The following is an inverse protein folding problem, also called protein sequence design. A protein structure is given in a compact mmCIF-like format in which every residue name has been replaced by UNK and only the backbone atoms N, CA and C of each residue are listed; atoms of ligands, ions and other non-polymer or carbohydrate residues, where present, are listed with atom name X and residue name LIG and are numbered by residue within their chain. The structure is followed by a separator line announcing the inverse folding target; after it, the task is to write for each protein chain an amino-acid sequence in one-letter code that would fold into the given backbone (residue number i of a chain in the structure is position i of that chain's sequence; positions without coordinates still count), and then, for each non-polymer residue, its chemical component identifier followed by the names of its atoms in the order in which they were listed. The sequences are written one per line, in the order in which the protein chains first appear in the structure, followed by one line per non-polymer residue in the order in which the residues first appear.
data_IF_873115134977
#
_entry.id   IF_873115134977
#
_cell.length_a   1.000
_cell.length_b   1.000
_cell.length_c   1.000
_cell.angle_alpha   90.00
_cell.angle_beta   90.00
_cell.angle_gamma   90.00
#
_symmetry.space_group_name_H-M   'P 1'
#
loop_
_entity.id
_entity.type
_entity.pdbx_description
1 polymer ?
#
# COMPACT_ATOMS: atom_id res chain seq x y z
N UNK A 1 5.78 -13.27 -4.76
CA UNK A 1 5.00 -12.77 -3.80
C UNK A 1 4.46 -11.63 -3.66
N UNK A 2 2.93 -11.47 -3.99
CA UNK A 2 2.31 -10.25 -3.59
C UNK A 2 1.44 -9.92 -2.23
N UNK A 3 1.71 -9.19 -1.62
CA UNK A 3 1.46 -8.62 0.10
C UNK A 3 0.82 -7.40 -0.07
N UNK A 4 0.46 -6.59 -1.02
CA UNK A 4 0.11 -5.78 -1.38
C UNK A 4 -1.39 -5.28 -0.67
N UNK A 5 -1.72 -4.44 0.34
CA UNK A 5 -3.16 -4.68 0.59
C UNK A 5 -3.36 -5.98 1.47
N UNK A 6 -2.55 -6.57 1.71
CA UNK A 6 -2.78 -7.52 2.93
C UNK A 6 -2.83 -7.15 4.30
N UNK A 7 -3.29 -7.07 4.93
CA UNK A 7 -3.60 -6.59 6.20
C UNK A 7 -2.67 -7.93 7.07
N UNK A 8 -2.51 -9.07 6.80
CA UNK A 8 -1.71 -10.17 7.55
C UNK A 8 -3.21 -10.85 8.43
N UNK A 9 -2.64 -11.97 8.82
CA UNK A 9 -3.37 -13.51 9.55
C UNK A 9 -2.75 -13.68 10.93
N UNK A 10 -2.95 -15.26 10.88
CA UNK A 10 -2.60 -15.95 11.76
C UNK A 10 -1.01 -15.80 11.37
N UNK A 11 -0.38 -15.57 12.79
CA UNK A 11 1.05 -15.48 13.30
C UNK A 11 1.69 -17.24 12.60
N UNK A 12 1.17 -18.37 12.85
CA UNK A 12 1.80 -19.40 12.46
C UNK A 12 1.91 -19.70 10.98
N UNK A 13 0.47 -19.19 10.60
CA UNK A 13 0.58 -19.31 8.78
C UNK A 13 1.88 -18.33 8.16
N UNK A 14 2.31 -17.35 8.51
CA UNK A 14 3.48 -16.67 8.62
C UNK A 14 4.35 -17.34 8.48
N UNK A 15 4.97 -17.72 9.50
CA UNK A 15 5.95 -18.79 9.80
C UNK A 15 5.75 -20.28 8.53
N UNK A 16 4.78 -20.94 8.20
CA UNK A 16 4.75 -21.70 7.49
C UNK A 16 5.00 -21.60 5.74
N UNK A 17 4.66 -20.42 5.36
CA UNK A 17 4.85 -19.30 4.29
C UNK A 17 6.10 -18.69 4.55
N UNK A 18 7.04 -18.49 5.36
CA UNK A 18 8.20 -18.61 5.38
C UNK A 18 9.36 -19.72 5.13
N UNK A 19 8.67 -20.92 5.55
CA UNK A 19 9.12 -22.02 5.54
C UNK A 19 9.15 -22.86 4.19
N UNK A 20 8.68 -22.46 3.54
CA UNK A 20 8.77 -22.77 1.79
C UNK A 20 9.93 -22.57 1.25
N UNK A 21 10.49 -21.51 1.57
CA UNK A 21 11.63 -21.18 1.25
C UNK A 21 12.90 -20.55 1.65
N UNK A 22 13.12 -21.33 3.16
CA UNK A 22 14.44 -21.22 3.76
C UNK A 22 14.03 -22.79 4.75
N UNK A 23 15.75 -22.98 4.94
CA UNK A 23 16.11 -24.13 5.43
C UNK A 23 15.09 -24.01 6.63
N UNK A 24 15.01 -25.76 7.31
CA UNK A 24 14.67 -25.95 8.96
C UNK A 24 15.42 -25.46 9.70
N UNK A 25 14.93 -24.63 10.88
CA UNK A 25 15.30 -24.22 12.15
C UNK A 25 16.03 -22.38 11.59
N UNK A 26 15.68 -22.44 10.60
CA UNK A 26 15.91 -21.06 9.98
C UNK A 26 15.02 -19.89 11.30
N UNK A 27 15.75 -19.06 11.91
CA UNK A 27 14.81 -18.05 12.72
C UNK A 27 13.33 -17.17 11.99
N UNK A 28 12.08 -17.09 12.08
CA UNK A 28 11.47 -16.68 11.10
C UNK A 28 10.90 -15.01 12.23
N UNK A 29 10.81 -15.19 13.34
CA UNK A 29 10.09 -14.14 14.44
C UNK A 29 10.00 -14.21 15.63
N UNK A 30 10.40 -13.64 16.60
CA UNK A 30 10.12 -13.97 18.12
C UNK A 30 9.28 -13.02 18.60
N UNK A 31 8.32 -13.24 19.75
CA UNK A 31 7.47 -11.99 20.39
C UNK A 31 8.48 -12.21 21.79
N UNK A 32 8.36 -10.33 21.96
CA UNK A 32 8.75 -10.14 23.41
C UNK A 32 7.68 -9.69 24.02
N UNK A 33 7.46 -9.61 25.55
CA UNK A 33 6.40 -8.98 26.30
C UNK A 33 6.90 -8.68 27.93
N UNK A 34 6.17 -8.25 28.77
CA UNK A 34 6.44 -7.77 30.07
C UNK A 34 6.70 -8.88 30.79
N UNK A 35 5.67 -9.96 30.67
CA UNK A 35 6.16 -11.49 31.31
C UNK A 35 6.95 -12.11 30.70
N UNK A 36 7.87 -12.39 30.84
CA UNK A 36 9.31 -13.08 30.20
C UNK A 36 9.09 -14.93 30.04
N UNK A 37 8.23 -15.51 30.73
CA UNK A 37 7.75 -16.57 30.41
C UNK A 37 6.84 -16.70 29.12
N UNK A 38 6.31 -15.42 28.70
CA UNK A 38 5.55 -15.87 27.56
C UNK A 38 6.44 -15.41 25.95
N UNK A 39 7.79 -14.72 26.30
CA UNK A 39 8.68 -14.85 25.19
C UNK A 39 8.40 -16.26 24.20
N UNK A 40 8.60 -15.97 23.16
CA UNK A 40 8.59 -17.12 22.55
C UNK A 40 9.47 -16.75 20.68
N UNK A 41 10.18 -17.16 20.34
CA UNK A 41 11.07 -17.65 19.19
C UNK A 41 10.59 -18.74 18.41
N UNK A 42 10.08 -18.68 17.20
CA UNK A 42 9.24 -19.14 15.92
C UNK A 42 10.48 -19.65 14.68
N UNK A 43 10.56 -20.74 14.53
CA UNK A 43 11.73 -21.10 13.60
C UNK A 43 10.98 -21.96 12.68
N UNK A 44 11.60 -22.01 11.18
CA UNK A 44 11.06 -22.84 9.95
C UNK A 44 10.75 -24.24 10.83
N UNK A 45 10.10 -25.39 10.56
CA UNK A 45 9.86 -26.30 11.86
C UNK A 45 9.99 -27.80 10.42
N UNK A 46 9.95 -27.35 9.19
CA UNK A 46 9.44 -28.59 8.24
C UNK A 46 10.95 -28.23 7.07
N UNK A 47 10.98 -29.49 6.30
CA UNK A 47 11.66 -29.69 5.34
C UNK A 47 11.22 -28.29 3.93
N UNK A 48 12.05 -27.07 3.66
CA UNK A 48 11.38 -26.20 2.11
C UNK A 48 11.07 -26.77 1.40
N UNK A 49 9.71 -25.83 0.64
CA UNK A 49 9.62 -26.08 -0.44
C UNK A 49 10.81 -26.13 -1.44
N UNK A 50 11.46 -24.47 -1.86
CA UNK A 50 12.06 -24.30 -2.52
C UNK A 50 13.12 -23.27 -2.06
N UNK A 51 14.10 -23.75 -1.72
CA UNK A 51 15.34 -22.65 -0.94
C UNK A 51 16.50 -21.71 -2.74
N UNK A 52 16.23 -22.29 -3.68
CA UNK A 52 17.12 -21.20 -4.40
C UNK A 52 15.87 -20.85 -5.57
N UNK A 53 14.65 -20.76 -5.64
CA UNK A 53 13.83 -19.81 -6.39
C UNK A 53 14.05 -18.39 -6.19
N UNK A 54 14.63 -17.54 -7.16
CA UNK A 54 14.82 -16.04 -7.20
C UNK A 54 13.20 -15.53 -6.67
N UNK A 55 13.19 -14.70 -5.46
CA UNK A 55 11.86 -14.58 -5.10
C UNK A 55 12.14 -12.69 -4.84
N UNK A 56 10.62 -12.28 -5.13
CA UNK A 56 10.17 -10.98 -5.70
C UNK A 56 9.29 -11.07 -4.38
N UNK A 57 9.12 -9.95 -3.36
CA UNK A 57 7.73 -10.02 -2.27
C UNK A 57 7.59 -8.25 -2.55
N UNK A 58 5.66 -8.05 -2.97
CA UNK A 58 5.45 -6.61 -3.31
C UNK A 58 5.03 -6.68 -1.98
N UNK A 59 5.05 -4.96 -1.47
CA UNK A 59 4.54 -4.71 -0.28
C UNK A 59 4.24 -3.00 -0.54
N UNK A 60 3.16 -3.11 0.23
CA UNK A 60 2.44 -1.57 0.39
C UNK A 60 2.21 -0.91 2.10
N UNK A 61 1.79 0.28 2.41
CA UNK A 61 0.75 0.04 3.35
C UNK A 61 -0.40 0.20 3.61
N UNK A 62 -0.84 -0.95 2.90
CA UNK A 62 -1.96 -1.93 3.23
C UNK A 62 -1.51 -3.63 3.62
N UNK A 63 0.39 -3.60 3.49
CA UNK A 63 0.63 -4.50 4.07
C UNK A 63 0.93 -4.22 5.26
N UNK A 64 0.29 -5.69 6.36
CA UNK A 64 0.44 -5.73 7.96
C UNK A 64 0.73 -6.53 8.66
N UNK A 65 1.07 -6.71 10.06
CA UNK A 65 1.28 -7.61 10.96
C UNK A 65 1.57 -9.47 10.33
N UNK A 66 1.00 -10.14 10.08
CA UNK A 66 1.49 -11.56 9.51
C UNK A 66 1.97 -11.16 7.98
N UNK A 67 1.66 -10.47 6.97
CA UNK A 67 2.40 -9.80 6.27
C UNK A 67 3.73 -8.89 6.04
N UNK A 68 3.97 -8.43 6.88
CA UNK A 68 5.25 -7.86 7.62
C UNK A 68 6.40 -9.23 8.35
N UNK A 69 5.70 -9.82 8.85
CA UNK A 69 6.28 -11.22 9.18
C UNK A 69 7.45 -12.19 8.02
N UNK A 70 5.97 -12.13 7.09
CA UNK A 70 6.81 -12.80 5.98
C UNK A 70 7.95 -11.78 5.37
N UNK A 71 7.74 -11.02 4.98
CA UNK A 71 8.44 -9.81 3.92
C UNK A 71 9.62 -9.56 4.76
N UNK A 72 9.45 -8.96 5.80
CA UNK A 72 10.28 -8.94 7.09
C UNK A 72 11.46 -10.17 7.76
N UNK A 73 11.08 -11.27 7.69
CA UNK A 73 11.87 -12.27 8.01
C UNK A 73 12.54 -13.16 6.71
N UNK A 74 11.98 -12.79 5.24
CA UNK A 74 12.47 -13.15 4.09
C UNK A 74 13.99 -12.22 3.71
N UNK A 75 13.27 -10.99 3.99
CA UNK A 75 14.40 -9.75 4.32
C UNK A 75 15.48 -9.91 4.87
N UNK A 76 15.01 -9.85 6.31
CA UNK A 76 16.51 -10.23 7.16
C UNK A 76 17.20 -11.82 6.72
N UNK A 77 16.59 -12.40 6.53
CA UNK A 77 17.51 -13.52 6.12
C UNK A 77 18.16 -13.62 4.63
N UNK A 78 18.05 -12.57 3.95
CA UNK A 78 18.44 -12.54 2.67
C UNK A 78 18.11 -13.45 1.50
N UNK A 79 17.18 -13.31 1.93
CA UNK A 79 16.22 -14.51 0.92
C UNK A 79 15.65 -14.26 0.01
N UNK A 80 14.35 -12.77 -0.14
CA UNK A 80 13.93 -12.64 -1.08
C UNK A 80 13.86 -10.76 -1.07
N UNK A 81 14.22 -10.03 -1.98
CA UNK A 81 13.94 -9.16 -2.85
C UNK A 81 12.48 -8.30 -2.55
N UNK A 82 12.38 -7.31 -1.46
CA UNK A 82 11.42 -6.61 -1.35
C UNK A 82 11.05 -5.18 -2.05
N UNK A 83 10.21 -5.23 -2.73
CA UNK A 83 9.75 -4.41 -3.96
C UNK A 83 8.16 -3.23 -3.34
N UNK A 84 8.33 -2.15 -3.62
CA UNK A 84 7.24 -1.69 -3.63
C UNK A 84 6.76 -0.41 -2.77
N UNK A 85 6.21 -0.25 -1.68
CA UNK A 85 6.41 1.11 -0.61
C UNK A 85 6.68 0.42 0.91
N UNK A 86 6.59 1.38 1.49
CA UNK A 86 6.68 1.00 3.03
C UNK A 86 5.36 0.54 3.28
N UNK A 87 5.46 -0.32 4.33
CA UNK A 87 4.63 -1.55 4.53
C UNK A 87 3.58 -0.60 6.08
N UNK A 88 2.97 -1.13 6.62
CA UNK A 88 2.20 -0.45 7.68
C UNK A 88 2.57 -0.06 8.97
N UNK A 89 3.56 -1.17 9.75
CA UNK A 89 4.31 -1.09 10.88
C UNK A 89 3.66 -1.35 11.46
N UNK A 90 2.51 -2.50 12.01
CA UNK A 90 1.85 -3.33 12.99
C UNK A 90 2.50 -4.47 13.47
N UNK A 91 3.57 -4.26 14.23
CA UNK A 91 4.37 -5.38 15.39
C UNK A 91 4.08 -5.33 16.55
N UNK A 92 2.72 -5.16 17.34
CA UNK A 92 1.86 -5.99 18.20
C UNK A 92 1.42 -7.05 18.24
N UNK A 93 1.93 -8.10 19.29
CA UNK A 93 0.71 -9.13 19.27
C UNK A 93 -0.28 -9.03 20.21
N UNK A 94 -1.72 -9.58 19.92
CA UNK A 94 -3.24 -9.13 20.83
C UNK A 94 -3.42 -10.52 20.83
N UNK A 95 -3.99 -10.45 22.11
CA UNK A 95 -4.45 -12.01 23.02
C UNK A 95 -6.03 -11.67 23.28
N UNK A 96 -6.98 -12.61 22.69
CA UNK A 96 -8.07 -12.58 23.07
C UNK A 96 -8.71 -13.57 24.41
N UNK A 97 -8.95 -12.90 25.34
CA UNK A 97 -9.13 -13.94 26.44
C UNK A 97 -10.90 -13.95 26.40
N UNK A 98 -11.79 -14.66 26.36
CA UNK A 98 -13.01 -14.65 26.71
C UNK A 98 -13.12 -13.98 28.44
N UNK A 99 -14.57 -13.38 28.11
CA UNK A 99 -14.70 -12.83 29.38
C UNK A 99 -16.71 -13.57 29.32
N UNK A 100 -17.33 -12.73 31.06
CA UNK A 100 -18.62 -13.10 31.29
C UNK A 100 -19.83 -12.57 30.00
N UNK A 101 -20.64 -12.79 29.84
CA UNK A 101 -22.00 -12.96 29.32
C UNK A 101 -20.85 -12.78 27.55
N UNK A 102 -20.71 -14.11 27.07
CA UNK A 102 -19.63 -14.16 25.95
C UNK A 102 -19.30 -12.94 25.28
N UNK A 103 -18.73 -11.96 25.96
CA UNK A 103 -18.06 -10.88 25.68
C UNK A 103 -16.46 -11.38 25.72
N UNK A 104 -15.50 -10.37 24.69
CA UNK A 104 -13.97 -11.02 24.12
C UNK A 104 -13.59 -9.70 24.83
N UNK A 105 -12.34 -9.42 26.11
CA UNK A 105 -11.09 -8.92 25.96
C UNK A 105 -10.04 -9.12 24.72
N UNK A 106 -9.95 -8.06 24.29
CA UNK A 106 -8.37 -7.68 23.11
C UNK A 106 -7.82 -7.18 23.79
N UNK A 107 -6.14 -7.86 24.42
CA UNK A 107 -5.80 -7.21 24.90
C UNK A 107 -3.76 -7.45 24.37
N UNK A 108 -3.42 -6.11 24.28
CA UNK A 108 -1.64 -6.26 23.69
C UNK A 108 -0.89 -7.14 24.59
N UNK A 109 -0.07 -8.12 24.56
CA UNK A 109 0.63 -8.38 25.24
C UNK A 109 2.09 -8.96 25.11
N UNK A 110 2.60 -8.63 23.89
CA UNK A 110 3.82 -8.52 22.82
C UNK A 110 4.00 -7.56 22.25
N UNK A 111 5.37 -7.62 21.84
CA UNK A 111 5.67 -7.16 20.69
C UNK A 111 6.06 -8.49 19.97
N UNK A 112 6.49 -8.21 18.20
CA UNK A 112 7.41 -9.14 17.48
C UNK A 112 8.53 -8.42 17.07
N UNK A 113 9.73 -9.02 16.59
CA UNK A 113 10.73 -9.13 16.27
C UNK A 113 11.25 -10.26 15.31
N UNK A 114 11.43 -9.11 13.99
CA UNK A 114 12.47 -10.22 12.61
C UNK A 114 13.30 -10.94 13.13
N UNK A 115 13.95 -11.98 12.09
CA UNK A 115 15.19 -12.10 12.80
C UNK A 115 16.59 -11.68 12.65
N UNK A 116 16.87 -9.96 12.31
CA UNK A 116 17.64 -9.13 13.02
C UNK A 116 17.29 -8.89 14.15
N UNK A 117 16.26 -8.97 15.09
CA UNK A 117 16.03 -8.24 15.94
C UNK A 117 15.42 -7.05 16.49
N UNK A 118 15.06 -6.33 14.94
CA UNK A 118 14.06 -5.11 14.62
C UNK A 118 12.37 -5.10 15.24
N UNK A 119 12.21 -4.12 15.60
CA UNK A 119 10.77 -4.05 15.93
C UNK A 119 9.71 -3.25 15.10
N UNK A 120 9.35 -3.94 14.48
CA UNK A 120 8.39 -2.95 13.10
C UNK A 120 7.67 -1.98 13.43
N UNK A 121 7.12 -1.95 14.54
CA UNK A 121 6.27 -0.99 15.42
C UNK A 121 6.37 0.45 15.00
N UNK A 122 5.71 0.98 14.46
CA UNK A 122 5.21 2.51 13.67
C UNK A 122 4.63 3.29 14.72
N UNK A 123 3.96 2.96 15.20
CA UNK A 123 2.97 3.63 16.27
C UNK A 123 2.96 3.38 17.90
N UNK A 124 3.87 4.54 18.25
CA UNK A 124 4.10 4.64 19.99
C UNK A 124 2.42 5.13 20.70
N UNK A 125 2.07 3.88 21.46
CA UNK A 125 1.09 4.21 21.86
C UNK A 125 0.55 4.30 23.32
N UNK A 126 2.31 4.62 23.92
CA UNK A 126 2.23 5.04 25.39
C UNK A 126 2.25 6.32 25.47
N UNK A 127 2.85 6.75 24.14
CA UNK A 127 2.26 8.53 24.33
C UNK A 127 1.62 9.04 22.73
N UNK A 128 0.34 9.68 23.58
CA UNK A 128 -0.91 9.90 22.44
C UNK A 128 -0.37 11.52 22.87
N UNK A 129 -0.81 12.07 21.44
CA UNK A 129 -1.03 13.25 21.42
C UNK A 129 -2.39 13.94 21.85
N UNK A 130 -2.57 15.45 21.72
CA UNK A 130 -3.36 16.12 22.78
C UNK A 130 -4.80 16.08 22.05
N UNK A 131 -5.24 14.90 20.90
CA UNK A 131 -6.18 14.43 20.35
C UNK A 131 -6.48 12.85 20.84
N UNK A 132 -5.48 12.63 21.56
CA UNK A 132 -5.88 11.30 21.98
C UNK A 132 -5.10 10.25 20.97
N UNK A 133 -4.95 10.43 19.83
CA UNK A 133 -4.06 9.65 18.78
C UNK A 133 -2.72 9.24 19.28
N UNK A 134 -1.92 8.14 18.88
CA UNK A 134 -1.04 7.03 18.73
C UNK A 134 0.10 8.58 17.88
N UNK A 135 1.72 8.53 18.44
CA UNK A 135 2.25 8.99 17.43
C UNK A 135 2.82 8.24 16.75
N UNK A 136 3.50 8.65 15.22
CA UNK A 136 4.61 7.66 15.00
C UNK A 136 5.89 7.74 15.52
N UNK A 137 7.11 6.77 15.89
CA UNK A 137 7.96 6.61 16.76
C UNK A 137 9.18 7.70 16.43
N UNK A 138 9.54 8.98 16.67
CA UNK A 138 10.65 10.08 15.88
C UNK A 138 11.59 8.83 15.73
N UNK A 139 12.12 9.56 14.23
CA UNK A 139 12.76 9.32 13.40
C UNK A 139 14.29 9.30 14.19
N UNK A 140 14.54 10.27 14.79
CA UNK A 140 15.86 10.24 16.47
C UNK A 140 15.65 8.38 17.18
N UNK A 141 14.50 7.76 17.01
CA UNK A 141 14.81 6.53 17.48
C UNK A 141 14.26 5.63 17.02
N UNK A 142 14.50 5.39 15.23
CA UNK A 142 15.10 4.70 14.74
C UNK A 142 16.15 4.10 14.83
N UNK A 143 16.69 2.80 14.97
CA UNK A 143 17.55 1.99 14.86
C UNK A 143 18.00 1.32 13.49
N UNK A 144 19.04 1.04 13.29
CA UNK A 144 19.62 0.35 12.30
C UNK A 144 20.05 -1.38 12.51
N UNK A 145 19.28 -2.06 11.94
CA UNK A 145 20.19 -3.59 12.38
C UNK A 145 20.27 -4.15 10.82
N UNK A 146 21.04 -5.09 10.92
CA UNK A 146 21.54 -5.80 9.72
C UNK A 146 20.96 -7.29 9.36
N UNK A 147 20.57 -7.85 8.25
CA UNK A 147 20.64 -8.65 8.28
C UNK A 147 21.23 -9.64 8.16
N UNK A 148 21.20 -10.90 8.34
CA UNK A 148 21.66 -12.53 9.22
C UNK A 148 23.13 -12.52 8.04
N UNK A 149 23.20 -12.75 7.10
CA UNK A 149 24.53 -12.77 5.80
C UNK A 149 25.26 -11.74 5.55
N UNK A 150 23.97 -10.92 4.66
CA UNK A 150 24.78 -9.99 4.14
C UNK A 150 25.29 -8.42 4.43
N UNK A 151 24.24 -8.09 5.94
CA UNK A 151 24.42 -7.29 6.68
C UNK A 151 24.12 -6.02 6.25
N UNK A 152 22.91 -6.43 4.99
CA UNK A 152 22.09 -5.04 4.30
C UNK A 152 21.68 -3.90 5.52
N UNK A 153 21.73 -2.98 5.64
CA UNK A 153 21.02 -2.15 6.62
C UNK A 153 19.29 -2.18 6.80
N UNK A 154 19.08 -2.30 7.74
CA UNK A 154 17.51 -2.81 8.04
C UNK A 154 16.68 -1.92 8.97
N UNK A 155 15.60 -1.13 9.30
CA UNK A 155 15.69 -0.17 10.11
C UNK A 155 14.42 -0.91 11.06
N UNK A 156 14.08 -0.09 12.31
CA UNK A 156 12.98 -0.55 13.09
C UNK A 156 12.50 0.53 13.13
N UNK A 157 11.02 0.63 14.08
CA UNK A 157 9.97 2.13 14.31
C UNK A 157 9.05 2.46 12.69
N UNK A 158 9.83 1.91 11.78
CA UNK A 158 8.68 2.12 10.64
C UNK A 158 7.84 1.05 9.95
N UNK A 159 7.57 -0.30 10.22
CA UNK A 159 7.75 -0.92 8.94
C UNK A 159 8.69 -2.08 8.60
N UNK A 160 8.28 -2.57 7.35
CA UNK A 160 9.07 -2.79 6.35
C UNK A 160 9.38 -2.20 5.67
N UNK A 161 10.63 -1.31 4.98
CA UNK A 161 11.12 -0.93 3.78
C UNK A 161 11.60 -1.92 3.11
N UNK A 162 10.87 -1.33 1.52
CA UNK A 162 11.41 -2.31 0.30
C UNK A 162 12.45 -2.22 -0.20
N UNK A 163 13.72 -2.96 -0.38
CA UNK A 163 14.96 -3.13 -0.96
C UNK A 163 15.00 -2.26 -2.70
N UNK A 164 13.69 -2.38 -3.18
CA UNK A 164 13.78 -1.23 -4.82
C UNK A 164 12.16 -0.25 -4.34
N UNK A 165 12.29 1.08 -3.97
CA UNK A 165 11.13 1.46 -3.78
C UNK A 165 10.63 1.88 -5.02
N UNK A 166 8.82 1.38 -5.28
CA UNK A 166 8.62 2.11 -6.55
C UNK A 166 7.22 2.54 -6.20
N UNK A 167 7.95 4.11 -6.20
CA UNK A 167 6.77 4.91 -6.48
C UNK A 167 5.14 4.69 -6.73
N UNK A 168 4.19 5.17 -5.64
CA UNK A 168 2.98 4.92 -5.90
C UNK A 168 1.98 6.44 -6.60
N UNK A 169 1.69 5.78 -8.17
CA UNK A 169 1.21 7.36 -8.67
C UNK A 169 0.09 7.18 -7.80
N UNK A 170 -0.42 8.69 -7.23
CA UNK A 170 -1.57 8.85 -6.98
C UNK A 170 -2.53 9.24 -7.96
N UNK A 171 -3.87 8.99 -7.46
CA UNK A 171 -4.56 9.32 -8.08
C UNK A 171 -5.26 10.49 -8.53
N UNK A 172 -5.60 11.32 -9.32
CA UNK A 172 -6.17 12.54 -9.62
C UNK A 172 -7.43 12.70 -8.51
N UNK A 173 -7.58 14.06 -8.52
CA UNK A 173 -8.52 15.00 -7.10
C UNK A 173 -9.97 14.26 -8.48
N UNK A 174 -10.03 14.30 -9.64
CA UNK A 174 -11.37 13.89 -10.08
C UNK A 174 -11.73 12.45 -10.06
N UNK A 175 -10.39 11.26 -10.35
CA UNK A 175 -10.59 10.10 -10.24
C UNK A 175 -10.98 9.68 -8.60
N UNK A 176 -10.29 10.19 -7.49
CA UNK A 176 -10.41 10.29 -6.35
C UNK A 176 -12.38 10.60 -6.08
N UNK A 177 -12.48 11.57 -6.41
CA UNK A 177 -14.12 12.17 -7.10
C UNK A 177 -14.96 10.83 -7.16
N UNK A 178 -14.87 10.75 -8.38
CA UNK A 178 -15.69 9.58 -9.06
C UNK A 178 -15.72 8.55 -8.46
N UNK A 179 -14.66 8.03 -7.70
CA UNK A 179 -14.36 6.45 -6.84
C UNK A 179 -15.46 6.83 -5.75
N UNK A 180 -14.88 8.12 -4.92
CA UNK A 180 -15.40 8.65 -3.03
C UNK A 180 -17.48 8.45 -3.07
N UNK A 181 -17.67 9.20 -4.40
CA UNK A 181 -19.24 9.21 -5.18
C UNK A 181 -19.84 8.10 -5.84
N UNK A 182 -18.98 6.87 -6.07
CA UNK A 182 -19.52 5.79 -6.59
C UNK A 182 -19.99 5.42 -8.01
N UNK A 183 -19.42 6.83 -8.39
CA UNK A 183 -19.11 7.00 -9.84
C UNK A 183 -19.23 5.66 -10.80
N UNK A 184 -18.17 5.74 -10.49
CA UNK A 184 -17.18 4.10 -11.29
C UNK A 184 -18.55 3.31 -11.30
N UNK A 185 -19.26 2.85 -10.48
CA UNK A 185 -19.59 1.88 -9.63
C UNK A 185 -21.05 1.40 -10.26
N UNK A 186 -21.77 2.83 -10.33
CA UNK A 186 -23.07 2.57 -10.69
C UNK A 186 -22.77 2.67 -12.38
N UNK A 187 -22.12 3.48 -12.84
CA UNK A 187 -21.69 2.86 -14.63
C UNK A 187 -21.13 1.59 -14.96
N UNK A 188 -20.43 1.21 -14.60
CA UNK A 188 -20.09 -0.30 -14.42
C UNK A 188 -21.57 -1.49 -14.26
N UNK A 189 -22.02 -0.90 -13.45
CA UNK A 189 -23.59 -1.61 -13.19
C UNK A 189 -24.74 -1.33 -14.63
N UNK A 190 -24.86 -0.49 -14.90
CA UNK A 190 -25.61 0.48 -16.08
C UNK A 190 -25.36 -0.51 -16.96
N UNK A 191 -23.56 -0.38 -17.35
CA UNK A 191 -22.81 -1.50 -18.27
C UNK A 191 -22.94 -2.87 -18.60
N UNK A 192 -23.00 -3.44 -17.20
CA UNK A 192 -23.54 -4.96 -17.11
C UNK A 192 -24.94 -4.88 -17.52
N UNK A 193 -25.60 -3.81 -17.82
CA UNK A 193 -27.02 -4.29 -17.93
C UNK A 193 -27.33 -4.24 -19.21
N UNK A 194 -26.23 -3.35 -20.02
CA UNK A 194 -26.36 -2.90 -21.21
C UNK A 194 -25.55 -4.39 -22.07
N UNK A 195 -24.52 -4.78 -21.79
CA UNK A 195 -23.62 -5.55 -22.20
C UNK A 195 -23.93 -7.04 -21.72
N UNK A 196 -24.56 -8.51 -22.34
CA UNK A 196 -24.50 -9.22 -21.70
C UNK A 196 -23.16 -10.30 -21.39
N UNK A 197 -21.96 -9.89 -22.11
CA UNK A 197 -20.78 -10.25 -22.13
C UNK A 197 -19.74 -9.32 -22.97
N UNK A 198 -18.30 -9.46 -21.75
CA UNK A 198 -16.97 -8.27 -22.36
C UNK A 198 -16.36 -9.70 -22.60
N UNK A 199 -15.24 -9.36 -23.58
CA UNK A 199 -13.53 -10.00 -23.44
C UNK A 199 -13.15 -10.45 -22.49
N UNK A 200 -12.08 -11.47 -22.25
CA UNK A 200 -11.16 -12.30 -21.34
C UNK A 200 -10.90 -10.59 -20.61
N UNK A 201 -10.81 -10.88 -19.11
CA UNK A 201 -10.40 -10.00 -18.21
C UNK A 201 -9.04 -9.43 -18.47
N UNK A 202 -8.37 -9.99 -19.24
CA UNK A 202 -7.13 -9.85 -19.98
C UNK A 202 -6.82 -8.61 -21.03
N UNK A 203 -7.92 -9.00 -21.95
CA UNK A 203 -8.05 -8.48 -23.21
C UNK A 203 -9.08 -7.00 -22.98
N UNK A 204 -9.87 -7.45 -22.58
CA UNK A 204 -11.04 -5.96 -21.93
C UNK A 204 -10.37 -4.62 -22.08
N UNK A 205 -10.51 -3.86 -22.88
CA UNK A 205 -10.69 -2.55 -23.25
C UNK A 205 -11.51 -1.84 -23.25
N UNK A 206 -11.66 -0.35 -22.74
CA UNK A 206 -12.83 0.42 -23.38
C UNK A 206 -12.63 1.05 -24.68
N UNK A 207 -13.37 1.07 -25.86
CA UNK A 207 -13.67 1.99 -26.68
C UNK A 207 -13.32 3.57 -26.56
N UNK A 208 -12.93 4.36 -27.54
CA UNK A 208 -13.37 5.86 -27.07
C UNK A 208 -14.85 6.14 -26.99
N UNK A 209 -15.53 5.34 -28.07
CA UNK A 209 -17.48 5.66 -27.90
C UNK A 209 -17.26 5.14 -26.39
N UNK A 210 -17.31 3.96 -26.09
CA UNK A 210 -18.08 3.73 -24.86
C UNK A 210 -17.34 4.21 -23.74
N UNK A 211 -15.92 5.07 -23.70
CA UNK A 211 -15.52 6.10 -22.48
C UNK A 211 -16.38 7.35 -23.10
N UNK A 212 -17.00 7.83 -23.96
CA UNK A 212 -17.78 8.82 -24.22
C UNK A 212 -18.87 8.84 -23.73
N UNK A 213 -19.54 7.28 -23.70
CA UNK A 213 -21.03 6.90 -22.91
C UNK A 213 -20.65 7.31 -21.64
N UNK A 214 -19.57 7.10 -20.89
CA UNK A 214 -18.95 7.39 -19.31
C UNK A 214 -19.13 8.52 -19.04
N UNK A 215 -18.54 9.51 -20.12
CA UNK A 215 -18.40 11.09 -19.81
C UNK A 215 -19.92 11.72 -19.45
N UNK A 216 -21.30 11.10 -20.95
CA UNK A 216 -22.31 11.37 -20.87
C UNK A 216 -23.12 10.73 -19.87
N UNK A 217 -22.95 9.75 -19.40
CA UNK A 217 -23.30 9.22 -17.87
C UNK A 217 -22.99 10.11 -16.59
N UNK A 218 -21.95 11.07 -16.53
CA UNK A 218 -21.56 12.21 -15.87
C UNK A 218 -22.12 13.41 -16.07
N UNK A 219 -22.92 13.38 -17.30
CA UNK A 219 -23.50 15.34 -17.35
C UNK A 219 -23.84 15.69 -16.06
N UNK A 220 -25.09 14.74 -15.37
CA UNK A 220 -25.81 15.44 -14.47
C UNK A 220 -25.58 15.10 -12.84
N UNK A 221 -24.22 14.53 -13.07
CA UNK A 221 -24.02 13.69 -12.07
C UNK A 221 -22.99 14.43 -11.29
N UNK A 222 -23.23 15.01 -9.37
CA UNK A 222 -22.21 15.75 -8.94
C UNK A 222 -20.94 15.23 -8.79
N UNK A 223 -19.56 15.31 -9.43
CA UNK A 223 -18.44 14.76 -9.37
C UNK A 223 -17.63 15.92 -8.97
N UNK A 224 -18.11 17.34 -8.17
CA UNK A 224 -17.44 18.54 -7.92
C UNK A 224 -15.76 18.29 -6.74
N UNK A 225 -14.81 18.39 -6.77
CA UNK A 225 -13.39 18.72 -5.83
C UNK A 225 -13.18 19.44 -5.84
N UNK A 226 -12.38 20.16 -4.42
CA UNK A 226 -11.35 20.97 -4.59
C UNK A 226 -9.62 20.38 -4.56
N UNK A 227 -9.26 21.49 -5.27
CA UNK A 227 -7.26 21.15 -4.96
C UNK A 227 -6.98 21.62 -3.78
N UNK A 228 -5.85 20.91 -3.19
CA UNK A 228 -4.98 21.83 -2.09
C UNK A 228 -4.46 23.48 -3.07
N UNK A 229 -4.34 23.43 -4.17
CA UNK A 229 -3.55 25.17 -4.79
C UNK A 229 -4.78 25.98 -4.71
N UNK A 230 -6.23 25.37 -4.89
CA UNK A 230 -7.53 26.00 -4.84
C UNK A 230 -7.89 26.35 -3.34
N UNK A 231 -7.75 25.39 -2.39
CA UNK A 231 -7.80 25.75 -0.85
C UNK A 231 -6.57 26.82 -0.13
N UNK A 232 -5.03 26.24 -0.92
CA UNK A 232 -4.13 27.83 -0.60
C UNK A 232 -4.16 28.60 -1.33
N UNK A 233 -5.20 29.06 -2.66
CA UNK A 233 -5.60 30.44 -2.60
C UNK A 233 -6.85 30.82 -1.89
N UNK A 234 -6.98 30.64 -1.16
CA UNK A 234 -8.51 30.83 -0.80
C UNK A 234 -7.75 31.38 1.07
N UNK A 235 -6.21 30.56 1.10
CA UNK A 235 -5.80 31.10 2.16
C UNK A 235 -4.91 32.25 2.23
N UNK A 236 -4.66 32.22 0.81
CA UNK A 236 -3.81 33.67 0.23
C UNK A 236 -4.43 34.71 -0.05
N UNK A 237 -5.36 34.69 -0.14
CA UNK A 237 -6.28 35.81 -0.15
C UNK A 237 -7.23 36.42 1.36
N UNK A 238 -7.54 35.33 1.96
CA UNK A 238 -7.39 35.59 3.32
C UNK A 238 -6.00 36.36 3.82
N UNK A 239 -4.72 35.56 4.00
CA UNK A 239 -4.01 36.23 4.43
C UNK A 239 -3.41 37.59 3.99
N UNK A 240 -3.68 37.92 2.68
CA UNK A 240 -3.22 39.28 2.12
C UNK A 240 -4.26 40.09 2.70
N UNK A 241 -5.32 39.87 2.62
CA UNK A 241 -6.20 40.81 3.57
C UNK A 241 -6.15 41.28 5.01
N UNK A 242 -6.00 40.34 5.64
CA UNK A 242 -5.87 40.88 6.74
C UNK A 242 -4.12 41.25 7.22
N UNK A 243 -3.41 41.03 6.11
CA UNK A 243 -1.98 42.04 6.16
C UNK A 243 -2.17 43.16 5.33
N UNK A 244 -3.44 43.79 4.92
CA UNK A 244 -3.89 44.51 4.04
C UNK A 244 -2.58 45.40 2.34
N UNK A 245 -2.33 43.72 1.94
CA UNK A 245 -1.72 44.18 1.04
C UNK A 245 -2.44 43.66 -0.36
N UNK A 246 -3.81 43.20 -0.48
CA UNK A 246 -4.10 42.29 -0.88
C UNK A 246 -4.84 43.43 -2.23
N UNK A 247 -4.96 44.78 -2.34
CA UNK A 247 -5.30 45.56 -3.26
C UNK A 247 -4.09 45.36 -4.34
N UNK A 248 -2.43 45.61 -3.63
CA UNK A 248 -1.66 45.59 -4.38
C UNK A 248 -1.44 44.34 -5.54
N UNK A 249 -2.03 43.24 -5.12
CA UNK A 249 -1.61 41.47 -5.63
C UNK A 249 -3.30 41.30 -6.24
N UNK A 250 -4.08 42.11 -6.10
CA UNK A 250 -5.23 41.43 -6.40
C UNK A 250 -5.34 41.00 -8.03
N UNK A 251 -4.97 41.43 -8.99
CA UNK A 251 -4.12 41.05 -10.42
C UNK A 251 -3.61 39.80 -10.51
N UNK A 252 -2.41 39.45 -9.94
CA UNK A 252 -2.09 38.43 -9.71
C UNK A 252 -2.61 37.39 -9.35
N UNK A 253 -3.27 37.51 -8.47
CA UNK A 253 -3.95 37.05 -8.10
C UNK A 253 -5.47 36.00 -8.88
N UNK A 254 -5.93 36.94 -9.17
CA UNK A 254 -7.23 36.51 -9.96
C UNK A 254 -6.80 36.32 -11.49
N UNK A 255 -5.38 36.27 -11.80
CA UNK A 255 -4.49 35.50 -13.33
C UNK A 255 -4.95 34.01 -12.59
N UNK A 256 -4.13 33.91 -11.70
CA UNK A 256 -3.65 32.62 -11.42
C UNK A 256 -4.72 31.92 -10.65
N UNK A 257 -5.55 32.28 -10.18
CA UNK A 257 -7.36 31.96 -9.65
C UNK A 257 -7.74 31.38 -11.30
N UNK A 258 -8.06 31.99 -12.12
CA UNK A 258 -8.42 31.93 -13.10
C UNK A 258 -7.41 30.48 -14.16
N UNK A 259 -6.06 30.66 -13.95
CA UNK A 259 -5.21 29.59 -14.73
C UNK A 259 -5.62 28.41 -13.63
N UNK A 260 -5.59 28.15 -12.31
CA UNK A 260 -5.92 27.36 -11.85
C UNK A 260 -7.04 26.80 -11.76
N UNK A 261 -7.87 27.43 -11.84
CA UNK A 261 -9.72 27.10 -12.32
C UNK A 261 -10.07 26.06 -13.35
N UNK A 262 -10.42 24.93 -12.34
CA UNK A 262 -9.86 23.70 -13.30
C UNK A 262 -11.99 23.11 -14.12
N UNK A 263 -11.53 23.36 -15.34
CA UNK A 263 -12.44 22.90 -16.58
C UNK A 263 -12.52 21.36 -15.64
N UNK A 264 -13.41 20.90 -15.28
CA UNK A 264 -13.64 19.60 -14.45
C UNK A 264 -13.97 19.07 -15.65
N UNK A 265 -14.31 18.72 -16.93
CA UNK A 265 -15.29 18.52 -18.41
C UNK A 265 -13.21 18.19 -18.71
N UNK A 266 -12.46 18.80 -18.85
CA UNK A 266 -11.38 19.26 -19.28
C UNK A 266 -10.18 17.83 -18.50
N UNK A 267 -10.77 17.49 -17.22
CA UNK A 267 -9.98 16.72 -16.47
C UNK A 267 -10.39 15.44 -16.69
N UNK A 268 -11.61 14.90 -17.42
CA UNK A 268 -12.17 13.70 -17.81
C UNK A 268 -11.70 12.95 -18.74
N UNK A 269 -10.60 14.28 -19.60
CA UNK A 269 -9.84 13.95 -20.70
C UNK A 269 -8.32 14.02 -20.68
N UNK A 270 -8.09 14.94 -19.87
CA UNK A 270 -6.97 15.10 -19.12
C UNK A 270 -6.11 13.70 -18.62
N UNK A 271 -7.28 12.86 -17.63
CA UNK A 271 -6.83 11.77 -17.05
C UNK A 271 -7.71 10.82 -17.08
N UNK A 272 -8.09 10.56 -19.06
CA UNK A 272 -8.54 9.39 -19.50
C UNK A 272 -7.90 8.18 -18.92
N UNK A 273 -6.48 8.02 -19.30
CA UNK A 273 -5.96 6.62 -19.42
C UNK A 273 -6.09 6.04 -17.69
N UNK A 274 -6.00 7.21 -16.60
CA UNK A 274 -6.44 6.23 -15.27
C UNK A 274 -8.09 5.96 -14.87
N UNK A 275 -8.81 7.29 -15.12
CA UNK A 275 -9.99 6.68 -15.31
C UNK A 275 -10.15 5.83 -15.81
N UNK A 276 -9.83 5.59 -17.62
CA UNK A 276 -10.35 3.90 -17.75
C UNK A 276 -9.87 2.94 -17.35
N UNK A 277 -8.82 3.13 -16.79
CA UNK A 277 -8.11 1.92 -16.14
C UNK A 277 -9.18 1.25 -15.00
N UNK A 278 -9.29 2.49 -14.19
CA UNK A 278 -10.37 2.37 -12.81
C UNK A 278 -11.67 1.67 -13.42
N UNK A 279 -12.28 2.59 -14.39
CA UNK A 279 -13.58 1.86 -15.08
C UNK A 279 -13.62 0.18 -15.47
N UNK A 280 -12.55 0.25 -16.43
CA UNK A 280 -12.33 -0.99 -16.84
C UNK A 280 -12.22 -2.35 -15.69
N UNK A 281 -11.56 -1.83 -14.65
CA UNK A 281 -11.70 -3.19 -13.37
C UNK A 281 -12.81 -2.75 -12.74
N UNK A 282 -13.40 -1.94 -12.53
CA UNK A 282 -14.92 -2.03 -12.58
C UNK A 282 -15.82 -2.70 -13.15
N UNK A 283 -15.51 -2.59 -14.44
CA UNK A 283 -16.60 -3.30 -15.35
C UNK A 283 -16.45 -4.74 -15.35
N UNK A 284 -14.74 -4.95 -15.67
CA UNK A 284 -14.40 -6.71 -15.36
C UNK A 284 -15.26 -7.50 -14.21
N UNK A 285 -14.94 -6.78 -13.31
CA UNK A 285 -15.40 -7.09 -11.91
C UNK A 285 -16.91 -8.00 -12.14
N UNK A 286 -17.91 -7.08 -12.64
CA UNK A 286 -18.82 -7.62 -12.73
C UNK A 286 -19.50 -8.87 -13.24
N UNK A 287 -18.01 -9.19 -14.83
CA UNK A 287 -18.25 -10.40 -15.14
C UNK A 287 -17.62 -11.62 -14.71
N UNK A 288 -16.28 -10.90 -14.84
CA UNK A 288 -15.18 -12.27 -13.97
C UNK A 288 -14.79 -12.13 -12.33
N UNK A 289 -15.90 -11.49 -11.93
CA UNK A 289 -15.37 -11.57 -10.19
C UNK A 289 -13.82 -10.92 -9.97
N UNK A 290 -13.27 -11.29 -8.47
CA UNK A 290 -12.21 -10.73 -7.75
C UNK A 290 -11.44 -11.43 -8.61
N UNK A 291 -11.39 -12.60 -9.45
CA UNK A 291 -10.44 -13.06 -10.86
C UNK A 291 -9.99 -12.45 -11.63
N UNK A 292 -10.75 -11.99 -12.10
CA UNK A 292 -10.92 -11.18 -13.48
C UNK A 292 -10.36 -9.65 -12.86
N UNK A 293 -10.56 -9.11 -11.96
CA UNK A 293 -9.83 -7.96 -11.62
C UNK A 293 -8.70 -8.25 -11.22
N UNK A 294 -8.34 -9.01 -10.75
CA UNK A 294 -6.73 -9.29 -10.18
C UNK A 294 -6.26 -9.23 -11.75
N UNK A 295 -6.58 -10.13 -12.66
CA UNK A 295 -5.58 -10.50 -14.06
C UNK A 295 -6.29 -8.89 -14.72
N UNK A 296 -6.99 -8.13 -14.82
CA UNK A 296 -6.67 -6.83 -15.65
C UNK A 296 -5.79 -5.91 -14.78
N UNK A 297 -6.14 -5.78 -13.48
CA UNK A 297 -4.61 -5.08 -12.81
C UNK A 297 -3.78 -5.26 -12.78
N UNK A 298 -3.21 -6.66 -13.31
CA UNK A 298 -1.81 -7.12 -13.41
C UNK A 298 -0.90 -6.20 -14.98
N UNK A 299 -2.06 -5.91 -15.87
CA UNK A 299 -1.46 -5.19 -17.28
C UNK A 299 -0.83 -3.62 -17.05
N UNK A 300 -1.01 -3.35 -15.60
CA UNK A 300 -0.50 -1.64 -15.67
C UNK A 300 0.03 -1.62 -14.37
N UNK A 301 0.61 -2.95 -13.43
CA UNK A 301 1.42 -2.40 -12.57
C UNK A 301 2.51 -2.05 -12.24
N UNK A 302 3.03 -1.26 -12.21
CA UNK A 302 4.54 -0.76 -12.50
C UNK A 302 5.61 -1.59 -11.33
N UNK A 303 4.76 -1.82 -10.03
CA UNK A 303 5.44 -3.01 -9.24
C UNK A 303 6.25 -4.28 -9.51
N UNK A 304 4.85 -4.59 -10.04
CA UNK A 304 5.10 -5.59 -10.93
C UNK A 304 5.78 -5.63 -11.82
N UNK A 305 5.89 -4.96 -13.19
CA UNK A 305 6.65 -4.84 -13.79
C UNK A 305 8.72 -4.65 -12.81
N UNK A 306 8.72 -3.82 -12.46
CA UNK A 306 9.83 -4.10 -11.99
C UNK A 306 9.95 -4.99 -10.66
N UNK A 307 8.96 -5.60 -10.47
CA UNK A 307 9.76 -6.80 -9.96
C UNK A 307 10.21 -8.38 -10.85
N UNK A 308 9.24 -8.29 -12.49
CA UNK A 308 9.63 -8.97 -13.36
C UNK A 308 11.08 -8.71 -14.26
N UNK A 309 11.14 -7.52 -14.21
CA UNK A 309 13.07 -6.73 -14.63
C UNK A 309 13.95 -7.08 -13.74
N UNK A 310 13.77 -7.14 -12.25
CA UNK A 310 14.68 -7.06 -11.10
C UNK A 310 14.77 -9.31 -10.85
N UNK A 311 13.99 -9.46 -11.43
CA UNK A 311 14.03 -11.46 -11.29
C UNK A 311 14.41 -11.42 -13.01
N UNK A 312 14.28 -11.04 -13.37
CA UNK A 312 15.39 -11.46 -15.07
C UNK A 312 16.44 -10.54 -14.87
N UNK A 313 17.10 -9.94 -14.16
CA UNK A 313 18.31 -9.61 -14.28
C UNK A 313 18.84 -10.19 -12.64
N UNK A 314 19.69 -11.49 -12.98
CA UNK A 314 20.03 -11.95 -11.83
C UNK A 314 21.22 -11.23 -11.28
N UNK A 315 22.37 -10.38 -11.93
CA UNK A 315 23.57 -9.49 -11.41
C UNK A 315 22.85 -8.48 -10.25
N UNK A 316 21.98 -8.05 -10.71
CA UNK A 316 21.09 -7.14 -9.88
C UNK A 316 20.55 -7.53 -8.90
N UNK A 317 19.56 -8.99 -8.88
CA UNK A 317 18.76 -9.62 -7.87
C UNK A 317 20.15 -9.83 -7.01
N UNK A 318 20.79 -10.52 -7.35
CA UNK A 318 22.36 -11.10 -6.37
C UNK A 318 22.89 -9.81 -5.70
N UNK A 319 23.41 -8.89 -6.69
CA UNK A 319 24.18 -7.76 -5.72
C UNK A 319 22.94 -7.27 -5.16
N UNK A 320 21.82 -7.15 -4.89
CA UNK A 320 20.32 -6.58 -3.55
C UNK A 320 20.64 -7.72 -2.56
N UNK A 321 20.60 -8.87 -3.05
CA UNK A 321 20.62 -9.27 -1.98
C UNK A 321 22.20 -9.64 -1.34
N UNK A 322 23.23 -9.20 -2.18
CA UNK A 322 24.47 -9.37 -1.37
C UNK A 322 24.92 -7.99 -0.38
N UNK A 323 23.74 -7.15 -0.49
CA UNK A 323 24.00 -5.79 -0.15
C UNK A 323 25.01 -4.53 -1.11
N UNK A 324 25.72 -4.90 -1.77
CA UNK A 324 26.83 -4.54 -2.83
C UNK A 324 26.11 -3.62 -3.56
N UNK A 325 24.71 -3.08 -3.66
CA UNK A 325 24.20 -2.45 -4.71
C UNK A 325 23.79 -1.01 -3.83
N UNK A 326 24.46 -0.32 -4.35
CA UNK A 326 24.06 1.28 -4.19
C UNK A 326 23.55 2.05 -4.87
#
# INVERSE_FOLDING_TARGET
LDLRGNGGGLLRESVNIVNFFVEQGTPVVSTKGKIKDWDKEYKALSTPLDTEIPLAILINGGSASASEIVSGSLQDNDRAVILGSLSFGKGLVQNVRPLSYNSKLKVTVAKYYTPSGRCIQKLDYSHKNKNGKANKVPDSLITEFKTANSNRSVFDGQGIAPDIEVKRNLLSNISTSLLLKSLFFGYATEFRLKYDTISSAKDFSLSDDQYENFVNYLADKDYEYTTESEDLLVALEKAAKDDKYFDDVKTEYEALKNKLNHNKKGDLYKFKDEIKFILENDIVTRYHYQLGQIEASLQHDPVLDEAIKTLKDTVLYNSILAGTNK
#
